data_IF_670655837763
#
_entry.id   IF_670655837763
#
_cell.length_a   1.000
_cell.length_b   1.000
_cell.length_c   1.000
_cell.angle_alpha   90.00
_cell.angle_beta   90.00
_cell.angle_gamma   90.00
#
_symmetry.space_group_name_H-M   'P 1'
#
loop_
_entity.id
_entity.type
_entity.pdbx_description
1 polymer ?
#
# COMPACT_ATOMS: atom_id res chain seq x y z
N UNK A 1 -15.70 -28.86 -12.78
CA UNK A 1 -15.80 -29.64 -11.74
C UNK A 1 -16.49 -28.94 -10.50
N UNK A 2 -16.13 -28.54 -10.16
CA UNK A 2 -16.57 -27.58 -8.84
C UNK A 2 -18.34 -26.88 -9.41
N UNK A 3 -18.58 -25.99 -10.66
CA UNK A 3 -19.59 -25.94 -11.04
C UNK A 3 -20.87 -27.30 -11.03
N UNK A 4 -20.46 -28.58 -11.55
CA UNK A 4 -20.89 -29.39 -11.89
C UNK A 4 -21.03 -30.34 -10.40
N UNK A 5 -20.26 -30.27 -9.45
CA UNK A 5 -20.66 -30.78 -8.04
C UNK A 5 -22.02 -29.57 -7.47
N UNK A 6 -21.57 -28.48 -7.69
CA UNK A 6 -22.91 -27.47 -7.29
C UNK A 6 -24.01 -27.62 -7.95
N UNK A 7 -24.43 -27.45 -9.14
CA UNK A 7 -25.20 -28.33 -10.10
C UNK A 7 -26.13 -29.43 -9.85
N UNK A 8 -25.76 -30.28 -9.25
CA UNK A 8 -25.81 -31.53 -9.04
C UNK A 8 -27.07 -31.27 -7.82
N UNK A 9 -26.35 -30.14 -6.74
CA UNK A 9 -27.10 -30.10 -5.72
C UNK A 9 -28.12 -28.95 -5.74
N UNK A 10 -28.40 -28.59 -7.12
CA UNK A 10 -29.42 -28.03 -7.40
C UNK A 10 -29.16 -26.22 -6.75
N UNK A 11 -28.03 -25.96 -6.59
CA UNK A 11 -27.55 -24.46 -6.03
C UNK A 11 -26.86 -24.39 -7.50
N UNK A 12 -27.39 -22.85 -7.95
CA UNK A 12 -26.21 -21.88 -9.04
C UNK A 12 -25.53 -21.27 -8.35
N UNK A 13 -24.07 -20.94 -8.74
CA UNK A 13 -23.19 -19.90 -8.43
C UNK A 13 -22.34 -19.35 -9.76
N UNK A 14 -22.52 -18.41 -9.64
CA UNK A 14 -21.77 -17.30 -10.92
C UNK A 14 -20.03 -17.77 -11.09
N UNK A 15 -19.73 -18.14 -11.86
CA UNK A 15 -18.56 -18.67 -12.20
C UNK A 15 -17.46 -17.16 -11.72
N UNK A 16 -17.50 -16.28 -11.30
CA UNK A 16 -17.42 -14.47 -10.41
C UNK A 16 -16.45 -15.35 -9.55
N UNK A 17 -17.28 -15.80 -8.77
CA UNK A 17 -16.91 -16.13 -7.58
C UNK A 17 -15.97 -17.32 -7.49
N UNK A 18 -15.82 -18.06 -7.93
CA UNK A 18 -14.52 -19.23 -8.42
C UNK A 18 -13.60 -19.41 -9.17
N UNK A 19 -13.97 -17.69 -10.17
CA UNK A 19 -13.07 -17.29 -10.66
C UNK A 19 -12.04 -16.59 -10.06
N UNK A 20 -12.09 -15.91 -8.78
CA UNK A 20 -11.56 -15.03 -7.80
C UNK A 20 -10.98 -15.88 -7.27
N UNK A 21 -11.28 -17.13 -6.61
CA UNK A 21 -10.68 -17.83 -5.92
C UNK A 21 -9.47 -18.71 -6.33
N UNK A 22 -9.55 -18.88 -7.63
CA UNK A 22 -8.68 -19.45 -8.64
C UNK A 22 -7.61 -18.25 -9.13
N UNK A 23 -8.04 -17.40 -9.10
CA UNK A 23 -7.27 -16.09 -9.24
C UNK A 23 -5.99 -16.08 -8.66
N UNK A 24 -6.04 -16.13 -7.12
CA UNK A 24 -5.85 -15.86 -5.88
C UNK A 24 -4.81 -17.21 -5.81
N UNK A 25 -5.37 -18.46 -6.03
CA UNK A 25 -4.12 -19.59 -6.33
C UNK A 25 -3.07 -19.67 -7.49
N UNK A 26 -3.06 -18.99 -8.05
CA UNK A 26 -2.28 -18.40 -9.38
C UNK A 26 -1.67 -17.60 -9.18
N UNK A 27 -2.00 -16.38 -7.67
CA UNK A 27 -0.79 -15.77 -7.73
C UNK A 27 0.75 -15.28 -7.61
N UNK A 28 0.35 -16.16 -7.18
CA UNK A 28 2.43 -16.46 -7.15
C UNK A 28 3.19 -17.11 -8.27
N UNK A 29 4.50 -16.80 -8.51
CA UNK A 29 5.02 -17.08 -9.63
C UNK A 29 6.86 -17.80 -9.01
N UNK A 30 7.14 -18.54 -9.30
CA UNK A 30 8.25 -19.64 -9.16
C UNK A 30 9.51 -18.99 -10.02
N UNK A 31 10.33 -18.57 -9.51
CA UNK A 31 11.45 -17.94 -10.39
C UNK A 31 12.52 -19.19 -10.95
N UNK A 32 12.46 -19.01 -12.39
CA UNK A 32 13.48 -20.15 -13.18
C UNK A 32 14.63 -19.81 -13.52
N UNK A 33 14.80 -18.11 -14.18
CA UNK A 33 15.80 -17.67 -14.42
C UNK A 33 16.29 -16.00 -13.78
N UNK A 34 17.14 -15.89 -13.24
CA UNK A 34 17.30 -14.40 -12.70
C UNK A 34 17.19 -13.51 -13.45
N UNK A 35 18.05 -13.64 -13.83
CA UNK A 35 18.86 -12.63 -15.25
C UNK A 35 18.97 -11.51 -14.50
N UNK A 36 18.74 -10.18 -14.42
CA UNK A 36 19.60 -8.82 -13.60
C UNK A 36 18.94 -8.20 -12.52
N UNK A 37 17.95 -8.87 -12.00
CA UNK A 37 16.91 -8.87 -10.83
C UNK A 37 17.38 -8.93 -9.67
N UNK A 38 17.04 -8.52 -8.69
CA UNK A 38 17.00 -8.85 -6.84
C UNK A 38 16.60 -10.12 -6.60
N UNK A 39 15.85 -11.12 -7.46
CA UNK A 39 15.29 -12.18 -6.98
C UNK A 39 16.39 -12.95 -7.18
N UNK A 40 15.72 -14.56 -6.19
CA UNK A 40 16.88 -15.82 -5.95
C UNK A 40 16.23 -17.05 -6.72
N UNK A 41 16.66 -17.70 -7.50
CA UNK A 41 16.13 -19.13 -8.06
C UNK A 41 15.26 -19.70 -7.26
N UNK A 42 14.63 -20.53 -7.69
CA UNK A 42 13.20 -20.82 -7.05
C UNK A 42 12.55 -19.86 -6.14
N UNK A 43 12.70 -19.03 -5.62
CA UNK A 43 12.03 -17.94 -4.92
C UNK A 43 10.86 -18.01 -5.23
N UNK A 44 9.64 -17.79 -4.30
CA UNK A 44 7.77 -17.79 -4.62
C UNK A 44 7.72 -16.30 -4.62
N UNK A 45 7.44 -15.92 -5.56
CA UNK A 45 6.97 -13.89 -5.90
C UNK A 45 5.71 -13.79 -6.03
N UNK A 46 5.41 -12.86 -5.60
CA UNK A 46 3.66 -12.41 -6.10
C UNK A 46 4.18 -12.09 -7.39
N UNK A 47 3.00 -12.20 -8.47
CA UNK A 47 3.12 -11.82 -9.60
C UNK A 47 3.08 -10.61 -10.00
N UNK A 48 2.32 -9.96 -9.30
CA UNK A 48 2.74 -8.16 -9.58
C UNK A 48 4.14 -7.59 -9.18
N UNK A 49 4.41 -8.20 -7.74
CA UNK A 49 6.22 -7.92 -7.88
C UNK A 49 6.94 -8.27 -8.95
N UNK A 50 7.11 -9.35 -9.27
CA UNK A 50 7.85 -10.04 -10.47
C UNK A 50 7.34 -9.29 -11.92
N UNK A 51 6.16 -8.55 -12.06
CA UNK A 51 6.21 -7.75 -13.38
C UNK A 51 6.94 -6.10 -12.95
N UNK A 52 6.80 -5.69 -11.68
CA UNK A 52 7.32 -4.27 -11.16
C UNK A 52 8.56 -4.46 -11.08
N UNK A 53 9.53 -5.60 -10.63
CA UNK A 53 11.01 -5.50 -10.65
C UNK A 53 10.96 -5.92 -12.18
N UNK A 54 10.81 -6.62 -13.09
CA UNK A 54 11.11 -6.85 -14.58
C UNK A 54 10.89 -5.38 -15.18
N UNK A 55 10.10 -5.05 -14.93
CA UNK A 55 9.81 -3.60 -15.71
C UNK A 55 10.55 -2.88 -15.44
N UNK A 56 11.83 -2.62 -14.26
CA UNK A 56 12.40 -1.95 -13.40
C UNK A 56 14.14 -2.44 -14.67
N UNK A 57 14.25 -3.18 -14.29
CA UNK A 57 15.04 -4.00 -15.19
C UNK A 57 15.33 -3.49 -16.47
N UNK A 58 14.02 -3.86 -17.20
CA UNK A 58 13.70 -3.63 -18.77
C UNK A 58 14.11 -2.05 -18.79
N UNK A 59 13.36 -1.15 -18.13
CA UNK A 59 13.78 0.33 -18.47
C UNK A 59 15.53 0.66 -18.31
N UNK A 60 16.21 -0.47 -17.44
CA UNK A 60 17.55 0.30 -17.29
C UNK A 60 18.01 -0.61 -18.08
N UNK A 61 18.06 -1.43 -18.95
CA UNK A 61 18.49 -2.21 -20.05
C UNK A 61 18.88 -3.61 -20.10
N UNK A 62 18.64 -3.95 -18.76
CA UNK A 62 19.08 -5.07 -18.14
C UNK A 62 18.04 -6.55 -18.67
N UNK A 63 18.52 -8.03 -18.26
CA UNK A 63 17.75 -9.01 -18.53
C UNK A 63 16.27 -9.08 -17.80
N UNK A 64 15.28 -9.56 -18.15
CA UNK A 64 14.55 -9.27 -16.83
C UNK A 64 14.76 -11.44 -16.26
N UNK A 65 13.92 -11.54 -15.40
CA UNK A 65 13.67 -12.39 -15.10
C UNK A 65 12.73 -13.57 -15.51
N UNK A 66 12.49 -14.80 -15.65
CA UNK A 66 12.07 -15.67 -15.83
C UNK A 66 11.36 -16.86 -15.05
N UNK A 67 10.13 -16.76 -14.96
CA UNK A 67 9.52 -17.23 -14.15
C UNK A 67 7.91 -18.35 -14.48
N UNK A 68 8.08 -19.17 -13.96
CA UNK A 68 6.75 -20.11 -14.01
C UNK A 68 5.40 -19.83 -12.77
N UNK A 69 4.20 -19.71 -12.92
CA UNK A 69 3.20 -19.95 -12.95
C UNK A 69 3.29 -21.08 -11.50
N UNK A 70 2.62 -20.71 -10.13
CA UNK A 70 2.35 -21.65 -9.92
C UNK A 70 1.23 -21.93 -9.04
N UNK A 71 0.53 -23.09 -9.16
CA UNK A 71 -0.46 -23.18 -8.50
C UNK A 71 -0.68 -23.71 -7.06
N UNK A 72 -1.26 -22.93 -6.15
CA UNK A 72 -1.38 -23.32 -4.81
C UNK A 72 -2.73 -23.75 -4.53
N UNK A 73 -2.42 -24.42 -3.06
CA UNK A 73 -3.67 -24.91 -2.72
C UNK A 73 -4.46 -23.86 -1.57
N UNK A 74 -5.85 -23.82 -1.43
CA UNK A 74 -6.35 -22.83 -0.92
C UNK A 74 -5.90 -22.01 0.36
N UNK A 75 -5.84 -23.09 1.27
CA UNK A 75 -4.66 -23.03 2.53
C UNK A 75 -3.53 -22.14 2.69
N UNK A 76 -2.51 -22.74 1.35
CA UNK A 76 -1.29 -22.18 1.18
C UNK A 76 -1.35 -20.96 0.94
N UNK A 77 -2.69 -20.68 -0.26
CA UNK A 77 -3.15 -19.01 -0.71
C UNK A 77 -3.31 -17.94 0.11
N UNK A 78 -3.93 -18.48 0.91
CA UNK A 78 -4.68 -17.92 1.98
C UNK A 78 -3.29 -17.36 3.17
N UNK A 79 -2.72 -18.20 3.49
CA UNK A 79 -1.26 -17.96 4.17
C UNK A 79 0.17 -17.30 3.81
N UNK A 80 -0.01 -17.55 2.88
CA UNK A 80 0.65 -16.57 1.57
C UNK A 80 0.71 -15.30 1.13
N UNK A 81 -0.28 -14.78 1.83
CA UNK A 81 -0.58 -13.02 1.67
C UNK A 81 0.63 -12.08 2.32
N UNK A 82 0.94 -11.22 1.82
CA UNK A 82 1.79 -9.95 2.32
C UNK A 82 1.59 -9.56 3.72
N UNK A 83 0.14 -9.72 3.48
CA UNK A 83 -0.38 -8.99 5.32
C UNK A 83 -0.07 -10.63 6.48
N UNK A 84 0.22 -10.35 7.59
CA UNK A 84 0.59 -10.89 8.39
C UNK A 84 -0.51 -10.87 9.47
N UNK A 85 -1.23 -9.70 9.50
CA UNK A 85 -2.59 -9.95 10.14
C UNK A 85 -3.64 -10.67 9.55
N UNK A 86 -3.67 -10.62 8.19
CA UNK A 86 -4.89 -11.61 7.27
C UNK A 86 -4.57 -13.13 7.31
N UNK A 87 -3.69 -13.17 7.42
CA UNK A 87 -3.00 -14.90 7.55
C UNK A 87 -3.04 -15.44 8.95
N UNK A 88 -2.80 -14.35 9.78
CA UNK A 88 -3.43 -14.69 11.50
C UNK A 88 -4.48 -15.07 11.75
N UNK A 89 -5.40 -14.22 11.02
CA UNK A 89 -7.01 -14.11 11.10
C UNK A 89 -7.49 -15.19 10.61
N UNK A 90 -6.54 -16.06 9.83
CA UNK A 90 -7.41 -17.37 9.11
C UNK A 90 -7.03 -18.72 10.03
N UNK A 91 -5.34 -18.89 9.93
CA UNK A 91 -5.45 -20.46 10.51
C UNK A 91 -3.97 -19.95 11.11
N UNK A 92 -3.29 -21.02 11.88
CA UNK A 92 -2.21 -21.11 12.59
C UNK A 92 -1.41 -19.63 13.28
N UNK A 93 -2.25 -18.88 13.99
CA UNK A 93 -2.37 -17.48 14.53
C UNK A 93 -0.90 -17.08 15.21
N UNK A 94 -0.43 -18.67 16.37
CA UNK A 94 0.74 -18.21 17.21
C UNK A 94 2.03 -18.57 16.06
N UNK A 95 1.87 -19.37 14.99
CA UNK A 95 3.33 -19.56 13.69
C UNK A 95 3.42 -18.29 13.44
N UNK A 96 1.87 -18.02 12.58
CA UNK A 96 1.98 -16.87 12.10
C UNK A 96 2.84 -15.44 12.30
N UNK A 97 2.29 -15.00 13.37
CA UNK A 97 2.92 -14.05 14.37
C UNK A 97 3.92 -13.96 14.52
N UNK A 98 4.89 -15.23 15.32
CA UNK A 98 5.91 -15.34 15.94
C UNK A 98 7.12 -15.71 14.54
N UNK A 99 6.68 -15.72 13.14
CA UNK A 99 7.54 -15.86 12.43
C UNK A 99 7.71 -14.05 11.39
N UNK A 100 6.29 -13.87 11.80
CA UNK A 100 6.27 -12.18 11.28
C UNK A 100 7.36 -11.37 12.04
N UNK A 101 7.10 -11.69 13.77
CA UNK A 101 7.78 -11.13 14.72
C UNK A 101 9.61 -11.40 14.59
N UNK A 102 9.72 -12.59 14.16
CA UNK A 102 11.00 -13.03 14.06
C UNK A 102 11.97 -11.90 12.29
N UNK A 103 11.01 -11.83 11.58
CA UNK A 103 11.25 -11.29 10.51
C UNK A 103 11.33 -9.81 10.50
N UNK A 104 10.72 -8.79 11.33
CA UNK A 104 10.73 -8.28 11.63
C UNK A 104 9.43 -7.30 10.55
N UNK A 105 8.93 -7.75 10.40
CA UNK A 105 7.51 -7.33 9.16
C UNK A 105 6.65 -6.46 9.65
N UNK A 106 6.30 -5.57 8.67
CA UNK A 106 5.27 -4.53 8.62
C UNK A 106 4.40 -4.76 7.57
N UNK A 107 2.97 -5.01 8.52
CA UNK A 107 1.43 -5.11 7.77
C UNK A 107 1.20 -3.62 7.26
N UNK A 108 1.18 -3.51 6.00
CA UNK A 108 0.71 -1.94 5.49
C UNK A 108 -0.42 -1.68 5.34
N UNK A 109 -1.51 -2.68 5.67
CA UNK A 109 -3.14 -2.23 5.95
C UNK A 109 -3.44 -1.86 4.82
N UNK A 110 -3.33 -2.77 3.90
CA UNK A 110 -3.88 -2.39 2.31
C UNK A 110 -5.00 -3.18 1.57
N UNK A 111 -5.35 -4.29 2.57
CA UNK A 111 -6.72 -4.99 2.43
C UNK A 111 -7.68 -4.86 3.43
N UNK A 112 -8.86 -5.95 3.20
CA UNK A 112 -10.24 -5.70 4.00
C UNK A 112 -9.83 -5.80 5.50
N UNK A 113 -9.37 -7.19 5.76
CA UNK A 113 -9.35 -8.12 6.68
C UNK A 113 -8.59 -7.63 8.03
N UNK A 114 -7.08 -6.77 7.61
CA UNK A 114 -6.14 -6.04 8.17
C UNK A 114 -6.65 -5.27 8.50
N UNK A 115 -7.27 -4.23 8.43
CA UNK A 115 -8.37 -3.35 8.46
C UNK A 115 -9.48 -3.40 9.59
N UNK A 116 -10.21 -4.03 9.78
CA UNK A 116 -11.57 -4.71 10.36
C UNK A 116 -11.07 -5.19 11.21
N UNK A 117 -9.73 -6.31 11.50
CA UNK A 117 -9.37 -6.27 12.43
C UNK A 117 -8.54 -5.50 13.48
N UNK A 118 -8.00 -4.51 13.05
CA UNK A 118 -7.34 -3.16 13.92
C UNK A 118 -8.93 -1.85 14.66
N UNK A 119 -9.76 -2.22 13.02
CA UNK A 119 -10.62 -1.48 13.63
C UNK A 119 -10.31 -0.07 13.15
N UNK A 120 -9.84 -0.04 11.78
CA UNK A 120 -9.78 1.19 10.49
C UNK A 120 -11.29 0.67 9.73
N UNK A 121 -10.97 1.80 9.17
CA UNK A 121 -12.28 1.96 7.89
C UNK A 121 -11.38 1.13 6.51
N UNK A 122 -12.78 0.27 5.77
CA UNK A 122 -12.12 -0.41 5.34
C UNK A 122 -11.20 0.08 3.66
N UNK A 123 -10.74 0.11 2.72
CA UNK A 123 -10.10 0.43 1.29
C UNK A 123 -11.34 0.78 0.63
N UNK A 124 -12.70 0.53 1.08
CA UNK A 124 -13.37 0.91 0.37
C UNK A 124 -14.62 1.34 0.70
N UNK A 125 -15.67 1.79 -0.53
CA UNK A 125 -17.16 3.11 -0.19
C UNK A 125 -16.59 4.24 0.40
N UNK A 126 -16.72 4.59 1.63
CA UNK A 126 -16.06 5.92 2.19
C UNK A 126 -14.75 5.97 2.56
N UNK A 127 -14.17 4.71 3.01
CA UNK A 127 -12.56 4.41 3.25
C UNK A 127 -11.86 4.65 2.34
N UNK A 128 -12.11 5.25 0.93
CA UNK A 128 -11.29 4.98 0.07
C UNK A 128 -10.24 6.45 -0.41
N UNK A 129 -9.13 6.36 -0.95
CA UNK A 129 -8.45 7.77 -0.69
C UNK A 129 -9.07 9.15 -0.45
N UNK A 130 -9.43 9.12 -1.75
CA UNK A 130 -10.25 9.96 -2.44
C UNK A 130 -11.53 11.02 -1.78
N UNK A 131 -12.44 9.71 -0.86
CA UNK A 131 -12.69 10.73 0.24
C UNK A 131 -12.43 11.33 1.31
N UNK A 132 -11.31 10.51 1.90
CA UNK A 132 -10.80 11.03 2.70
C UNK A 132 -10.21 12.66 2.73
N UNK A 133 -9.83 12.88 2.03
CA UNK A 133 -9.45 14.18 1.69
C UNK A 133 -10.82 15.67 1.28
N UNK A 134 -11.89 15.14 1.75
CA UNK A 134 -13.29 15.63 1.61
C UNK A 134 -13.46 16.30 2.93
N UNK A 135 -13.17 17.87 3.40
CA UNK A 135 -13.98 18.57 4.59
C UNK A 135 -14.90 18.95 4.15
N UNK A 136 -16.04 18.54 4.75
CA UNK A 136 -17.20 19.29 4.66
C UNK A 136 -17.13 20.94 5.62
N UNK A 137 -17.22 22.03 4.82
CA UNK A 137 -16.87 22.88 4.85
C UNK A 137 -18.26 23.71 5.29
N UNK A 138 -19.36 23.93 6.21
CA UNK A 138 -20.20 25.22 6.75
C UNK A 138 -19.85 26.72 6.43
N UNK A 139 -21.08 27.50 5.74
CA UNK A 139 -20.86 28.59 5.15
C UNK A 139 -20.29 29.64 6.41
N UNK A 140 -20.27 29.44 7.73
CA UNK A 140 -19.97 29.40 9.00
C UNK A 140 -18.05 29.34 9.22
N UNK A 141 -17.79 28.44 8.61
CA UNK A 141 -16.56 28.06 8.85
C UNK A 141 -15.31 28.78 7.83
N UNK A 142 -16.06 28.82 6.34
CA UNK A 142 -15.49 30.33 5.35
C UNK A 142 -15.19 31.36 5.87
N UNK A 143 -16.03 32.26 6.84
CA UNK A 143 -15.10 33.18 7.57
C UNK A 143 -14.20 33.05 8.87
N UNK A 144 -14.07 32.10 9.38
CA UNK A 144 -13.05 31.44 10.09
C UNK A 144 -11.80 30.89 9.35
N UNK A 145 -11.78 30.87 7.91
CA UNK A 145 -10.69 30.30 7.66
C UNK A 145 -10.19 31.38 6.84
N UNK A 146 -11.25 32.38 6.92
CA UNK A 146 -10.40 33.62 5.56
C UNK A 146 -10.08 34.48 6.58
N UNK A 147 -10.35 34.85 7.91
CA UNK A 147 -10.12 35.41 9.12
C UNK A 147 -8.35 35.00 9.76
N UNK A 148 -8.50 33.41 9.97
CA UNK A 148 -6.94 32.86 10.21
C UNK A 148 -6.11 32.80 9.08
N UNK A 149 -6.44 32.99 7.64
CA UNK A 149 -5.68 33.83 7.02
C UNK A 149 -5.19 34.72 6.65
N UNK A 150 -6.14 36.18 7.07
CA UNK A 150 -6.14 37.37 7.08
C UNK A 150 -4.80 37.55 8.36
N UNK A 151 -4.94 36.65 9.84
CA UNK A 151 -4.09 37.02 10.88
C UNK A 151 -2.81 36.31 10.42
N UNK A 152 -2.67 35.36 9.51
CA UNK A 152 -1.20 34.70 9.14
C UNK A 152 -0.38 35.19 8.19
N UNK A 153 -1.71 35.91 7.83
CA UNK A 153 -0.30 37.26 6.51
C UNK A 153 -0.06 38.20 7.25
N UNK A 154 -0.76 38.83 8.10
CA UNK A 154 -0.43 39.82 8.64
C UNK A 154 0.90 39.83 9.30
N UNK A 155 0.64 38.57 10.52
CA UNK A 155 2.29 38.15 11.38
C UNK A 155 3.07 38.12 10.08
N UNK A 156 2.78 37.30 9.29
CA UNK A 156 4.45 37.25 8.09
C UNK A 156 4.93 38.71 7.74
N UNK A 157 4.02 39.00 7.71
CA UNK A 157 4.47 41.24 7.20
C UNK A 157 5.05 41.54 8.41
N UNK A 158 4.51 41.39 9.43
CA UNK A 158 5.02 41.81 10.62
C UNK A 158 6.55 41.45 11.01
N UNK A 159 6.70 40.12 10.96
CA UNK A 159 8.55 39.19 11.00
C UNK A 159 9.21 39.81 9.80
N UNK A 160 8.81 39.70 8.37
CA UNK A 160 9.26 40.46 7.70
C UNK A 160 9.95 41.76 7.39
N UNK A 161 8.77 42.53 8.45
CA UNK A 161 8.96 44.38 8.82
C UNK A 161 10.05 44.09 10.12
N UNK A 162 10.24 43.45 10.78
CA UNK A 162 10.94 43.12 11.90
C UNK A 162 12.71 42.50 11.59
N UNK A 163 12.44 41.93 10.54
CA UNK A 163 13.89 41.13 9.92
C UNK A 163 14.26 41.85 9.31
N UNK A 164 13.52 43.03 8.35
CA UNK A 164 14.23 44.42 7.85
C UNK A 164 14.69 45.14 8.29
N UNK A 165 14.68 45.26 9.81
CA UNK A 165 14.99 46.53 11.01
C UNK A 165 16.00 46.14 11.88
N UNK A 166 16.46 44.88 11.46
CA UNK A 166 17.35 43.94 11.97
C UNK A 166 18.76 43.97 11.83
N UNK A 167 18.56 44.04 10.43
CA UNK A 167 19.93 44.06 9.80
C UNK A 167 20.70 45.46 9.84
N UNK A 168 22.16 45.04 10.61
CA UNK A 168 22.52 46.00 10.98
C UNK A 168 23.52 46.70 9.79
N UNK A 169 23.75 48.06 9.42
CA UNK A 169 24.52 48.26 8.69
C UNK A 169 25.72 48.65 9.09
N UNK A 170 26.59 47.70 8.49
CA UNK A 170 27.89 47.55 8.38
C UNK A 170 28.43 48.63 7.49
N UNK A 171 28.39 49.66 8.33
CA UNK A 171 29.40 51.07 7.73
C UNK A 171 30.90 50.60 7.41
N UNK A 172 31.27 50.60 6.64
CA UNK A 172 32.92 49.89 5.76
C UNK A 172 33.61 51.64 6.37
N UNK A 173 33.90 51.81 6.86
CA UNK A 173 35.21 52.92 7.25
C UNK A 173 36.20 52.61 6.84
N UNK A 174 36.65 52.94 5.28
CA UNK A 174 37.41 53.15 4.69
C UNK A 174 38.89 54.22 5.71
N UNK A 175 39.52 53.13 6.30
CA UNK A 175 40.87 54.39 6.57
C UNK A 175 42.17 53.86 5.16
N UNK A 176 42.29 55.16 5.29
CA UNK A 176 44.02 55.66 4.58
C UNK A 176 45.04 54.60 4.85
#
# INVERSE_FOLDING_TARGET
>A
EIQAVYRAQGVDINDKHIGIIVRQMLRKVEIVSVGDTKFIFGQQVDKYKFHEENKRVIEEGGQPAIGRPMFQGITKASLGVDSFISAASFQETTRVLTNAAIAGAVDGLHGIKENVAIGHMIPAGTGIKNYKGIKLFDDSDKDLDIQMNEILESRRQQEQMQSQLEEPSFETDDLD
#
